data_IF_293541965383
#
_entry.id   IF_293541965383
#
_cell.length_a   1.000
_cell.length_b   1.000
_cell.length_c   1.000
_cell.angle_alpha   90.00
_cell.angle_beta   90.00
_cell.angle_gamma   90.00
#
_symmetry.space_group_name_H-M   'P 1'
#
loop_
_entity.id
_entity.type
_entity.pdbx_description
1 polymer ?
#
# COMPACT_ATOMS: atom_id res chain seq x y z
N UNK A 1 26.80 -17.21 27.60
CA UNK A 1 27.67 -16.99 26.06
C UNK A 1 26.64 -18.11 25.01
N UNK A 2 25.99 -17.97 23.70
CA UNK A 2 25.05 -19.23 23.15
C UNK A 2 26.00 -18.62 21.86
N UNK A 3 27.10 -19.84 21.77
CA UNK A 3 27.76 -20.32 20.60
C UNK A 3 26.91 -19.91 19.48
N UNK A 4 27.19 -19.46 18.27
CA UNK A 4 26.65 -19.02 17.02
C UNK A 4 27.20 -20.01 16.21
N UNK A 5 26.30 -20.82 16.26
CA UNK A 5 26.87 -22.39 15.23
C UNK A 5 26.08 -21.85 13.65
N UNK A 6 27.33 -21.83 12.80
CA UNK A 6 26.88 -21.54 11.32
C UNK A 6 26.36 -22.81 11.08
N UNK A 7 24.88 -21.88 10.80
CA UNK A 7 23.76 -23.02 9.65
C UNK A 7 24.28 -22.95 8.77
N UNK A 8 25.10 -23.87 8.08
CA UNK A 8 25.38 -24.21 6.67
C UNK A 8 24.88 -25.77 6.28
N UNK A 9 24.14 -26.10 6.07
CA UNK A 9 23.80 -27.48 5.40
C UNK A 9 24.43 -27.55 4.12
N UNK A 10 24.97 -28.61 4.05
CA UNK A 10 26.24 -29.68 3.53
C UNK A 10 27.65 -29.51 4.14
N UNK A 11 28.03 -30.47 4.34
CA UNK A 11 29.61 -30.61 4.83
C UNK A 11 30.82 -30.53 3.86
N UNK A 12 31.25 -29.17 4.01
CA UNK A 12 31.93 -29.01 3.12
C UNK A 12 33.35 -30.04 3.16
N UNK A 13 33.40 -30.77 1.51
CA UNK A 13 34.43 -31.67 1.58
C UNK A 13 35.87 -30.95 2.05
N UNK A 14 36.78 -31.97 2.69
CA UNK A 14 38.10 -31.90 3.09
C UNK A 14 38.98 -30.37 2.34
N UNK A 15 38.90 -30.94 1.09
CA UNK A 15 39.44 -29.76 0.55
C UNK A 15 38.81 -28.38 0.07
N UNK A 16 37.73 -28.49 0.02
CA UNK A 16 37.11 -26.90 0.46
C UNK A 16 36.94 -26.74 1.67
N UNK A 17 37.36 -27.10 2.57
CA UNK A 17 37.98 -26.18 3.86
C UNK A 17 39.31 -25.64 3.56
N UNK A 18 40.33 -26.22 3.01
CA UNK A 18 41.49 -26.01 2.86
C UNK A 18 41.23 -25.04 2.05
N UNK A 19 41.01 -24.92 1.14
CA UNK A 19 40.76 -23.86 -0.36
C UNK A 19 40.22 -22.40 0.49
N UNK A 20 38.91 -22.81 1.60
CA UNK A 20 38.01 -21.96 2.32
C UNK A 20 39.60 -20.97 3.03
N UNK A 21 40.30 -21.97 3.76
CA UNK A 21 41.19 -21.58 5.09
C UNK A 21 42.48 -20.79 4.20
N UNK A 22 42.97 -21.39 2.75
CA UNK A 22 43.68 -20.21 2.08
C UNK A 22 43.24 -19.19 1.68
N UNK A 23 42.54 -18.63 1.06
CA UNK A 23 41.72 -17.87 0.37
C UNK A 23 41.43 -16.88 1.94
N UNK A 24 40.66 -17.24 2.47
CA UNK A 24 41.22 -16.59 3.94
C UNK A 24 42.10 -15.59 4.55
N UNK A 25 43.28 -16.88 4.67
CA UNK A 25 44.90 -16.28 4.39
C UNK A 25 44.88 -15.23 3.68
N UNK A 26 44.94 -15.37 2.13
CA UNK A 26 45.01 -14.38 1.08
C UNK A 26 43.99 -13.24 1.35
N UNK A 27 42.96 -13.00 1.97
CA UNK A 27 42.04 -12.19 1.79
C UNK A 27 40.66 -12.29 2.74
N UNK A 28 41.37 -11.94 4.40
CA UNK A 28 39.94 -12.04 5.39
C UNK A 28 38.84 -11.40 4.69
N UNK A 29 38.50 -10.47 3.65
CA UNK A 29 37.52 -9.90 3.61
C UNK A 29 36.59 -11.05 2.48
N UNK A 30 37.31 -11.93 1.83
CA UNK A 30 36.90 -12.67 0.95
C UNK A 30 35.55 -13.34 0.78
N UNK A 31 35.03 -13.38 2.02
CA UNK A 31 33.70 -13.88 2.27
C UNK A 31 32.95 -13.13 3.04
N UNK A 32 33.33 -11.54 3.00
CA UNK A 32 31.78 -10.56 4.16
C UNK A 32 31.17 -10.60 3.48
N UNK A 33 30.95 -10.82 2.35
CA UNK A 33 29.75 -10.39 1.47
C UNK A 33 28.39 -11.20 1.71
N UNK A 34 29.24 -12.65 1.34
CA UNK A 34 28.25 -13.79 1.88
C UNK A 34 27.88 -14.04 2.92
N UNK A 35 28.59 -13.56 3.97
CA UNK A 35 28.38 -13.64 5.21
C UNK A 35 27.07 -12.59 5.62
N UNK A 36 26.71 -11.04 4.82
CA UNK A 36 25.79 -10.49 4.78
C UNK A 36 24.92 -10.74 4.29
N UNK A 37 25.32 -11.34 2.97
CA UNK A 37 23.76 -11.63 2.84
C UNK A 37 23.45 -13.03 3.53
N UNK A 38 24.01 -14.09 4.17
CA UNK A 38 23.68 -15.46 4.94
C UNK A 38 22.53 -15.03 6.06
N UNK A 39 23.68 -13.74 6.63
CA UNK A 39 22.56 -13.05 8.03
C UNK A 39 21.42 -12.56 7.62
N UNK A 40 21.27 -11.77 6.04
CA UNK A 40 19.98 -11.27 5.60
C UNK A 40 19.06 -12.13 5.82
N UNK A 41 19.06 -13.20 5.28
CA UNK A 41 18.34 -14.22 4.82
C UNK A 41 18.07 -14.98 5.73
N UNK A 42 18.56 -14.82 6.83
CA UNK A 42 18.45 -15.49 8.53
C UNK A 42 17.71 -15.04 9.11
N UNK A 43 17.64 -13.27 8.52
CA UNK A 43 16.71 -12.26 9.42
C UNK A 43 15.18 -12.82 8.85
N UNK A 44 15.54 -12.36 7.60
CA UNK A 44 14.19 -12.97 6.41
C UNK A 44 13.08 -13.82 6.62
N UNK A 45 14.02 -14.97 7.12
CA UNK A 45 13.55 -16.56 7.39
C UNK A 45 12.84 -16.52 8.90
N UNK A 46 13.70 -15.79 10.05
CA UNK A 46 12.96 -15.87 11.12
C UNK A 46 11.57 -14.44 10.94
N UNK A 47 11.58 -13.76 10.06
CA UNK A 47 10.80 -12.67 10.05
C UNK A 47 9.25 -13.45 9.67
N UNK A 48 9.49 -14.65 8.75
CA UNK A 48 8.89 -15.30 8.07
C UNK A 48 7.99 -16.11 9.14
N UNK A 49 9.14 -16.74 9.71
CA UNK A 49 8.48 -17.75 10.65
C UNK A 49 7.65 -17.51 12.05
N UNK A 50 7.96 -16.05 12.65
CA UNK A 50 7.28 -15.01 13.38
C UNK A 50 5.83 -14.60 12.71
N UNK A 51 5.86 -14.13 11.52
CA UNK A 51 4.80 -13.88 10.74
C UNK A 51 3.57 -15.31 10.82
N UNK A 52 4.52 -16.48 10.54
CA UNK A 52 3.62 -17.69 10.19
C UNK A 52 2.93 -18.26 11.79
N UNK A 53 4.15 -18.19 13.12
CA UNK A 53 3.47 -17.98 14.15
C UNK A 53 2.59 -17.10 14.68
N UNK A 54 2.33 -15.57 14.43
CA UNK A 54 1.09 -15.37 14.39
C UNK A 54 0.02 -15.30 13.89
N UNK A 55 0.38 -16.08 12.87
CA UNK A 55 -0.61 -16.58 11.93
C UNK A 55 -1.87 -17.72 13.07
N UNK A 56 -0.99 -18.46 13.36
CA UNK A 56 -1.43 -19.57 13.98
C UNK A 56 -2.07 -19.30 14.93
N UNK A 57 -1.47 -18.31 16.29
CA UNK A 57 -2.15 -17.81 17.36
C UNK A 57 -3.74 -17.19 17.15
N UNK A 58 -3.34 -16.63 15.95
CA UNK A 58 -4.70 -15.49 15.13
C UNK A 58 -5.65 -16.79 15.07
N UNK A 59 -5.84 -17.86 14.15
CA UNK A 59 -6.52 -19.09 14.64
C UNK A 59 -6.89 -19.69 15.98
N UNK A 60 -6.36 -19.43 16.71
CA UNK A 60 -6.52 -20.25 17.92
C UNK A 60 -7.63 -18.96 18.72
N UNK A 61 -7.05 -17.71 18.90
CA UNK A 61 -7.80 -16.92 19.36
C UNK A 61 -9.45 -16.57 18.66
N UNK A 62 -9.41 -17.10 17.12
CA UNK A 62 -10.68 -17.22 16.91
C UNK A 62 -11.76 -18.08 16.63
N UNK A 63 -11.10 -19.16 16.88
CA UNK A 63 -11.48 -20.39 17.49
C UNK A 63 -12.23 -20.35 19.16
N UNK A 64 -11.42 -19.64 19.65
CA UNK A 64 -12.05 -18.92 20.93
C UNK A 64 -12.99 -17.95 21.24
N UNK A 65 -12.66 -17.28 20.39
CA UNK A 65 -13.93 -16.37 20.28
C UNK A 65 -15.50 -17.08 19.78
N UNK A 66 -15.23 -18.09 18.69
CA UNK A 66 -16.51 -18.70 18.51
C UNK A 66 -16.88 -19.31 19.45
N UNK A 67 -16.33 -19.81 20.01
CA UNK A 67 -16.50 -21.41 21.34
C UNK A 67 -17.08 -20.28 22.54
N UNK A 68 -16.57 -18.89 23.00
CA UNK A 68 -17.06 -18.55 23.53
C UNK A 68 -19.09 -17.60 23.10
N UNK A 69 -18.68 -17.66 21.89
CA UNK A 69 -19.78 -17.29 21.27
C UNK A 69 -21.21 -18.27 21.84
N UNK A 70 -20.34 -19.69 21.16
CA UNK A 70 -21.23 -21.02 21.42
C UNK A 70 -22.02 -20.64 22.91
N UNK A 71 -21.32 -20.73 23.52
CA UNK A 71 -21.32 -20.70 25.05
C UNK A 71 -22.32 -19.56 25.42
N UNK A 72 -22.41 -18.38 24.98
CA UNK A 72 -23.45 -17.84 25.64
C UNK A 72 -24.62 -18.12 24.96
N UNK A 73 -24.69 -18.48 23.84
CA UNK A 73 -25.62 -19.13 23.22
C UNK A 73 -26.74 -20.01 24.23
N UNK A 74 -25.55 -21.00 25.13
CA UNK A 74 -25.76 -22.24 25.72
C UNK A 74 -26.33 -21.56 26.81
N UNK A 75 -25.57 -20.74 27.19
CA UNK A 75 -26.35 -19.63 28.48
C UNK A 75 -27.30 -19.64 28.72
N UNK A 76 -28.14 -18.82 27.93
CA UNK A 76 -29.44 -18.93 27.96
C UNK A 76 -30.27 -19.94 28.51
N UNK A 77 -30.02 -21.06 27.94
CA UNK A 77 -30.50 -22.40 28.29
C UNK A 77 -30.05 -23.35 29.54
N UNK A 78 -29.30 -22.59 30.36
CA UNK A 78 -28.98 -22.95 31.46
C UNK A 78 -28.77 -21.97 32.56
N UNK A 79 -29.49 -20.60 32.42
CA UNK A 79 -29.68 -19.34 33.33
C UNK A 79 -30.51 -20.02 34.66
N UNK A 80 -30.80 -20.89 34.78
CA UNK A 80 -31.97 -21.40 35.47
C UNK A 80 -31.02 -22.46 36.36
N UNK A 81 -30.17 -22.73 36.33
CA UNK A 81 -28.80 -23.79 37.44
C UNK A 81 -27.73 -22.85 37.66
N UNK A 82 -27.31 -22.92 38.94
CA UNK A 82 -26.62 -22.38 39.43
C UNK A 82 -24.94 -22.87 39.15
N UNK A 83 -24.56 -21.71 38.43
CA UNK A 83 -23.02 -21.69 37.97
C UNK A 83 -22.02 -21.69 39.25
N UNK A 84 -21.62 -23.11 39.52
CA UNK A 84 -20.25 -22.60 39.92
C UNK A 84 -19.19 -22.53 39.70
N UNK A 85 -18.26 -21.16 39.17
CA UNK A 85 -17.47 -20.89 38.37
C UNK A 85 -16.59 -20.48 39.54
N UNK A 86 -15.31 -20.70 39.40
CA UNK A 86 -14.14 -20.31 40.16
C UNK A 86 -13.41 -19.03 40.25
N UNK A 87 -13.04 -18.80 41.21
CA UNK A 87 -12.79 -17.54 41.23
C UNK A 87 -11.36 -16.83 40.01
N UNK A 88 -10.86 -17.64 39.90
CA UNK A 88 -9.61 -17.73 38.99
C UNK A 88 -9.97 -17.61 37.21
N UNK A 89 -11.29 -17.92 36.97
CA UNK A 89 -11.74 -18.40 35.53
C UNK A 89 -12.37 -16.92 35.40
N UNK A 90 -13.31 -16.60 36.67
CA UNK A 90 -13.62 -14.73 36.34
C UNK A 90 -12.19 -13.90 36.44
N UNK A 91 -11.24 -13.92 37.17
CA UNK A 91 -10.44 -13.15 36.92
C UNK A 91 -9.50 -13.40 35.42
N UNK A 92 -9.70 -14.49 34.78
CA UNK A 92 -9.16 -14.89 33.25
C UNK A 92 -10.31 -13.86 31.83
N UNK A 93 -11.23 -14.53 32.80
CA UNK A 93 -12.31 -13.46 32.21
C UNK A 93 -12.41 -12.58 31.57
N UNK A 94 -12.23 -11.31 33.00
CA UNK A 94 -12.06 -9.80 33.06
C UNK A 94 -10.86 -9.79 32.04
N UNK A 95 -9.69 -10.43 32.35
CA UNK A 95 -8.35 -10.19 31.56
C UNK A 95 -8.67 -10.13 29.70
N UNK A 96 -9.40 -11.00 29.47
CA UNK A 96 -9.72 -11.14 28.01
C UNK A 96 -10.76 -10.25 27.73
N UNK A 97 -11.63 -9.50 28.55
CA UNK A 97 -12.45 -8.51 28.29
C UNK A 97 -11.95 -7.11 28.08
N UNK A 98 -11.58 -6.82 29.17
CA UNK A 98 -10.55 -6.18 29.26
C UNK A 98 -9.33 -6.04 28.18
N UNK A 99 -8.61 -6.81 27.41
CA UNK A 99 -7.85 -7.27 26.69
C UNK A 99 -8.79 -6.66 25.08
N UNK A 100 -9.97 -7.17 25.28
CA UNK A 100 -10.85 -7.03 23.45
C UNK A 100 -11.12 -5.34 23.69
N UNK A 101 -11.46 -4.93 25.15
CA UNK A 101 -12.14 -3.61 25.44
C UNK A 101 -11.08 -2.22 24.80
N UNK A 102 -10.08 -2.79 25.32
CA UNK A 102 -8.61 -2.07 25.13
C UNK A 102 -8.35 -1.76 23.38
N UNK A 103 -8.58 -3.06 22.64
CA UNK A 103 -8.09 -3.56 21.74
C UNK A 103 -9.48 -2.64 20.14
N UNK A 104 -10.48 -2.88 20.72
CA UNK A 104 -11.92 -2.35 20.30
C UNK A 104 -11.46 -0.38 20.41
N UNK A 105 -10.94 0.28 21.36
CA UNK A 105 -11.02 1.59 21.55
C UNK A 105 -9.92 2.09 20.77
N UNK A 106 -8.87 1.00 20.61
CA UNK A 106 -7.67 1.63 20.07
C UNK A 106 -8.42 0.82 18.05
N UNK A 107 -9.16 0.40 18.00
CA UNK A 107 -9.22 0.09 16.24
C UNK A 107 -10.44 1.40 15.65
N UNK A 108 -11.65 1.54 17.14
CA UNK A 108 -12.34 2.59 16.55
C UNK A 108 -11.34 4.07 16.95
N UNK A 109 -10.20 4.31 17.58
CA UNK A 109 -9.96 5.98 16.93
C UNK A 109 -9.11 5.70 15.51
N UNK A 110 -8.71 4.21 14.89
CA UNK A 110 -8.35 4.80 13.75
C UNK A 110 -9.49 4.90 13.07
N UNK A 111 -9.17 5.85 11.74
CA UNK A 111 -10.19 6.25 11.11
C UNK A 111 -10.33 5.70 9.99
N UNK A 112 -11.49 4.49 9.72
CA UNK A 112 -12.14 3.42 9.19
C UNK A 112 -12.62 4.20 7.59
N UNK A 113 -11.93 5.05 6.99
CA UNK A 113 -12.30 5.39 6.31
C UNK A 113 -11.60 5.17 4.94
N UNK A 114 -10.19 4.36 4.83
CA UNK A 114 -9.28 4.58 4.26
C UNK A 114 -8.50 3.16 4.27
N UNK A 115 -9.44 1.97 4.14
CA UNK A 115 -9.14 0.63 3.88
C UNK A 115 -8.51 0.42 2.71
N UNK A 116 -8.00 0.47 1.76
CA UNK A 116 -7.20 0.54 0.71
C UNK A 116 -5.43 0.54 0.83
N UNK A 117 -5.88 2.25 1.33
CA UNK A 117 -4.43 2.89 1.83
C UNK A 117 -3.78 2.64 2.78
N UNK A 118 -4.77 2.19 3.91
CA UNK A 118 -3.97 1.83 4.86
C UNK A 118 -3.18 0.71 4.87
N UNK A 119 -4.06 -0.13 4.36
CA UNK A 119 -3.43 -1.34 3.11
C UNK A 119 -1.60 -1.75 2.60
N UNK A 120 -1.64 -0.69 1.31
CA UNK A 120 -0.65 -0.28 1.34
C UNK A 120 0.42 0.44 2.36
N UNK A 121 -0.17 1.14 2.82
CA UNK A 121 0.96 1.50 4.21
C UNK A 121 1.16 0.75 5.44
N UNK A 122 0.22 -0.43 5.50
CA UNK A 122 0.85 -1.48 6.44
C UNK A 122 1.76 -2.29 5.63
N UNK A 123 1.66 -2.51 4.26
CA UNK A 123 2.33 -3.15 3.53
C UNK A 123 3.67 -2.31 3.26
N UNK A 124 4.12 -1.53 3.02
CA UNK A 124 5.01 -0.61 3.13
C UNK A 124 5.70 -0.33 4.19
N UNK A 125 5.14 -0.44 5.50
CA UNK A 125 5.74 -0.36 6.83
C UNK A 125 6.32 -1.65 7.03
N UNK A 126 6.10 -2.92 6.66
CA UNK A 126 6.46 -4.22 6.94
C UNK A 126 7.51 -4.22 6.09
N UNK A 127 7.47 -4.09 4.55
CA UNK A 127 8.77 -4.71 4.03
C UNK A 127 9.60 -3.37 4.93
N UNK A 128 9.29 -2.19 4.84
CA UNK A 128 10.67 -1.39 5.79
C UNK A 128 11.52 -1.75 7.09
N UNK A 129 10.04 -2.39 8.20
CA UNK A 129 10.23 -2.84 9.60
C UNK A 129 11.09 -4.59 9.08
N UNK A 130 11.09 -5.15 7.87
CA UNK A 130 11.67 -6.36 7.87
C UNK A 130 13.08 -5.64 7.02
N UNK A 131 13.46 -4.69 6.47
CA UNK A 131 14.59 -4.05 5.73
C UNK A 131 15.60 -3.93 7.06
N UNK A 132 15.17 -2.88 7.49
CA UNK A 132 15.55 -2.32 9.23
C UNK A 132 15.99 -3.73 9.50
N UNK A 133 15.29 -4.75 10.16
CA UNK A 133 15.35 -6.00 10.83
C UNK A 133 17.04 -6.28 10.43
N UNK A 134 16.86 -6.77 9.02
CA UNK A 134 17.85 -7.06 8.51
C UNK A 134 19.16 -6.35 8.88
N UNK A 135 18.76 -4.77 8.49
CA UNK A 135 20.07 -4.27 8.47
C UNK A 135 20.84 -4.04 9.88
N UNK A 136 19.63 -4.10 10.80
CA UNK A 136 20.32 -3.79 12.35
C UNK A 136 20.58 -5.43 12.61
N UNK A 137 20.48 -6.52 12.40
CA UNK A 137 21.24 -8.02 12.61
C UNK A 137 22.18 -7.92 12.01
N UNK A 138 22.70 -7.21 10.65
CA UNK A 138 23.82 -7.39 10.12
C UNK A 138 25.26 -6.68 11.35
N UNK A 139 24.28 -5.20 11.64
CA UNK A 139 25.08 -4.24 12.27
C UNK A 139 25.10 -4.63 13.81
N UNK A 140 24.82 -5.16 14.05
CA UNK A 140 24.85 -6.21 15.46
C UNK A 140 25.57 -7.19 15.23
N UNK A 141 25.70 -8.24 14.27
CA UNK A 141 26.79 -9.46 13.99
C UNK A 141 28.49 -8.71 13.65
N UNK A 142 28.22 -7.49 12.71
CA UNK A 142 29.57 -6.89 13.01
C UNK A 142 29.84 -6.38 13.69
N UNK A 143 29.13 -5.61 14.80
CA UNK A 143 29.80 -5.34 15.69
C UNK A 143 30.42 -6.43 17.10
N UNK A 144 29.40 -7.46 16.53
CA UNK A 144 30.18 -8.52 17.85
C UNK A 144 31.46 -9.03 17.02
N UNK A 145 31.80 -8.83 15.65
CA UNK A 145 32.87 -9.33 15.10
C UNK A 145 34.35 -8.31 15.53
N UNK A 146 33.99 -6.84 15.73
CA UNK A 146 34.74 -5.87 16.05
C UNK A 146 35.30 -6.12 17.60
N UNK A 147 34.38 -6.75 18.61
CA UNK A 147 34.67 -6.71 19.76
C UNK A 147 35.84 -8.08 20.13
N UNK A 148 35.88 -8.89 19.29
CA UNK A 148 36.59 -9.80 18.98
C UNK A 148 38.19 -9.23 18.62
N UNK A 149 37.95 -8.51 17.72
CA UNK A 149 39.18 -8.01 16.95
C UNK A 149 39.85 -6.94 17.59
N UNK A 150 39.88 -6.44 19.15
CA UNK A 150 40.43 -5.10 19.68
C UNK A 150 42.45 -5.51 19.19
N UNK A 151 42.51 -6.02 18.40
CA UNK A 151 44.34 -6.08 18.52
C UNK A 151 44.22 -5.35 16.92
N UNK A 152 43.44 -5.25 16.06
CA UNK A 152 44.20 -4.00 14.61
C UNK A 152 43.49 -3.17 14.55
N UNK A 153 43.99 -1.89 14.93
CA UNK A 153 43.43 -0.30 14.88
C UNK A 153 44.05 -0.67 12.83
N UNK A 154 42.59 -0.03 12.31
CA UNK A 154 42.86 0.32 10.88
C UNK A 154 43.29 1.85 10.39
N UNK A 155 43.91 1.76 9.67
CA UNK A 155 44.54 3.30 9.19
C UNK A 155 44.37 2.95 7.89
N UNK A 156 42.80 3.48 7.15
CA UNK A 156 42.47 2.47 6.00
C UNK A 156 42.73 4.14 5.15
N UNK A 157 43.11 4.96 5.57
CA UNK A 157 42.80 6.46 4.79
C UNK A 157 44.12 7.11 3.80
N UNK A 158 45.49 6.02 3.82
CA UNK A 158 46.50 6.07 2.94
C UNK A 158 46.75 5.67 2.02
N UNK A 159 45.91 4.20 1.41
CA UNK A 159 46.26 3.72 0.53
C UNK A 159 45.17 3.48 -1.08
N UNK A 160 44.67 4.88 -1.72
CA UNK A 160 43.77 4.32 -2.20
C UNK A 160 44.41 5.49 -3.61
N UNK A 161 45.79 6.00 -3.51
CA UNK A 161 46.59 7.04 -4.92
C UNK A 161 47.22 6.04 -5.54
N UNK A 162 47.51 5.16 -5.23
CA UNK A 162 48.77 4.25 -6.04
C UNK A 162 47.96 3.41 -6.66
N UNK A 163 47.17 3.29 -7.94
CA UNK A 163 47.40 1.80 -8.45
C UNK A 163 46.72 2.27 -9.99
N UNK A 164 47.68 2.60 -10.63
CA UNK A 164 47.63 2.91 -12.14
C UNK A 164 48.24 2.01 -12.74
N UNK A 165 48.12 0.74 -13.53
CA UNK A 165 48.38 0.22 -14.89
C UNK A 165 49.11 -1.23 -14.34
N UNK A 166 48.43 -2.03 -15.00
CA UNK A 166 48.95 -2.99 -15.11
C UNK A 166 48.06 -3.92 -16.34
N UNK A 167 47.45 -3.79 -17.53
CA UNK A 167 46.66 -4.71 -18.10
C UNK A 167 47.78 -6.04 -18.57
N UNK A 168 46.95 -7.33 -18.02
CA UNK A 168 46.87 -8.80 -18.88
C UNK A 168 46.00 -9.65 -18.85
N UNK A 169 45.83 -10.29 -20.04
CA UNK A 169 44.43 -11.29 -19.52
C UNK A 169 45.38 -12.16 -20.55
N UNK A 170 45.20 -13.72 -19.35
CA UNK A 170 44.47 -14.70 -20.47
C UNK A 170 43.33 -15.70 -19.56
N UNK A 171 42.53 -15.64 -20.20
CA UNK A 171 42.16 -16.88 -20.11
C UNK A 171 41.07 -18.02 -19.42
N UNK A 172 39.97 -18.12 -19.86
CA UNK A 172 39.11 -19.23 -19.84
C UNK A 172 38.69 -19.36 -18.22
N UNK A 173 37.09 -18.42 -17.60
CA UNK A 173 36.30 -19.07 -16.87
C UNK A 173 35.15 -19.92 -17.18
N UNK A 174 34.82 -20.86 -17.46
CA UNK A 174 33.89 -21.92 -17.36
C UNK A 174 32.49 -21.35 -16.70
N UNK A 175 31.36 -20.93 -17.51
CA UNK A 175 30.23 -21.00 -17.31
C UNK A 175 29.27 -21.55 -16.18
N UNK A 176 29.04 -20.82 -14.47
CA UNK A 176 28.70 -22.04 -14.11
C UNK A 176 27.15 -22.41 -14.92
N UNK A 177 26.81 -23.78 -14.77
CA UNK A 177 25.48 -24.16 -14.72
C UNK A 177 24.49 -23.78 -13.72
N UNK A 178 22.94 -22.80 -14.01
CA UNK A 178 22.22 -22.63 -13.96
C UNK A 178 21.11 -24.15 -13.74
N UNK A 179 20.83 -24.56 -12.22
CA UNK A 179 19.39 -25.81 -12.51
C UNK A 179 18.49 -24.75 -12.66
N UNK A 180 17.46 -25.32 -13.33
CA UNK A 180 16.37 -24.70 -13.33
C UNK A 180 15.46 -25.15 -12.48
N UNK A 181 15.09 -24.94 -11.22
CA UNK A 181 13.71 -25.13 -10.42
C UNK A 181 12.69 -25.24 -11.27
N UNK A 182 11.47 -25.98 -10.68
CA UNK A 182 10.64 -26.73 -11.52
C UNK A 182 9.62 -25.21 -11.74
N UNK A 183 8.11 -25.54 -12.76
CA UNK A 183 7.16 -24.89 -12.89
C UNK A 183 7.29 -23.48 -12.98
N UNK A 184 7.06 -23.12 -14.70
CA UNK A 184 7.30 -21.61 -15.13
C UNK A 184 5.35 -21.46 -15.61
N UNK A 185 5.60 -20.25 -14.67
CA UNK A 185 4.36 -19.48 -15.02
C UNK A 185 3.97 -19.05 -16.23
N UNK A 186 3.35 -19.47 -16.90
CA UNK A 186 2.48 -19.56 -18.74
C UNK A 186 3.43 -17.95 -19.03
N UNK A 187 4.55 -17.97 -19.88
CA UNK A 187 4.59 -16.83 -20.50
C UNK A 187 3.67 -15.86 -21.07
N UNK A 188 3.64 -14.39 -20.09
CA UNK A 188 1.96 -13.58 -20.98
C UNK A 188 2.21 -14.23 -22.42
N UNK A 189 2.96 -14.23 -23.46
CA UNK A 189 2.62 -14.52 -24.46
C UNK A 189 1.70 -16.00 -24.85
N UNK A 190 1.72 -17.10 -24.36
CA UNK A 190 0.69 -18.35 -23.80
C UNK A 190 -0.45 -17.77 -23.34
N UNK A 191 -0.53 -17.24 -22.54
CA UNK A 191 -2.15 -16.28 -21.66
C UNK A 191 -2.61 -15.62 -22.73
N UNK A 192 -1.70 -14.61 -23.75
CA UNK A 192 -2.88 -13.96 -24.14
C UNK A 192 -3.15 -14.96 -25.87
N UNK A 193 -2.43 -15.72 -26.22
CA UNK A 193 -3.32 -16.74 -27.32
C UNK A 193 -4.41 -17.45 -26.60
N UNK A 194 -4.21 -17.82 -25.25
CA UNK A 194 -5.74 -18.54 -24.88
C UNK A 194 -6.59 -17.76 -24.60
N UNK A 195 -6.42 -16.44 -24.34
CA UNK A 195 -7.63 -15.33 -23.96
C UNK A 195 -8.06 -14.72 -25.41
N UNK A 196 -7.27 -15.03 -26.38
CA UNK A 196 -7.80 -14.40 -27.95
C UNK A 196 -8.70 -15.86 -28.18
N UNK A 197 -8.23 -16.98 -28.60
CA UNK A 197 -8.92 -17.97 -28.21
C UNK A 197 -10.76 -18.22 -27.62
N UNK A 198 -10.73 -18.38 -26.24
CA UNK A 198 -11.65 -17.74 -25.70
C UNK A 198 -12.96 -16.56 -25.57
N UNK A 199 -11.85 -15.48 -26.44
CA UNK A 199 -12.83 -14.55 -26.38
C UNK A 199 -13.03 -14.59 -27.99
N UNK A 200 -12.42 -15.10 -28.66
CA UNK A 200 -12.49 -14.99 -30.42
C UNK A 200 -12.41 -14.01 -30.88
N UNK A 201 -11.55 -13.08 -30.59
CA UNK A 201 -10.81 -11.49 -31.03
C UNK A 201 -9.36 -12.14 -30.49
N UNK A 202 -8.75 -11.25 -31.72
CA UNK A 202 -7.30 -11.04 -31.74
C UNK A 202 -6.67 -10.07 -30.73
N UNK A 203 -5.82 -10.82 -30.27
CA UNK A 203 -4.93 -9.92 -28.78
C UNK A 203 -3.52 -9.48 -29.33
N UNK A 204 -3.60 -8.36 -29.14
CA UNK A 204 -2.25 -7.82 -29.50
C UNK A 204 -1.16 -7.84 -28.58
N UNK A 205 -0.10 -8.29 -28.51
CA UNK A 205 1.03 -8.01 -27.68
C UNK A 205 2.18 -6.86 -28.43
N UNK A 206 2.39 -5.91 -27.16
CA UNK A 206 3.98 -4.93 -27.75
C UNK A 206 4.87 -5.41 -27.41
N UNK A 207 6.12 -4.96 -28.27
CA UNK A 207 8.04 -4.93 -27.81
C UNK A 207 7.64 -5.36 -26.77
N UNK A 208 7.50 -4.84 -25.94
CA UNK A 208 8.07 -5.40 -24.19
C UNK A 208 7.44 -6.66 -24.09
N UNK A 209 6.48 -7.53 -24.77
CA UNK A 209 5.73 -8.23 -24.31
C UNK A 209 4.95 -8.43 -23.91
N UNK A 210 3.94 -7.31 -23.81
CA UNK A 210 2.52 -6.74 -22.92
C UNK A 210 1.54 -6.61 -23.35
N UNK A 211 0.24 -7.32 -23.34
CA UNK A 211 -0.92 -7.46 -23.51
C UNK A 211 -1.68 -5.90 -23.82
N UNK A 212 -1.58 -5.99 -24.96
CA UNK A 212 -2.89 -4.41 -25.56
C UNK A 212 -4.59 -4.66 -25.64
N UNK A 213 -4.53 -3.78 -24.86
CA UNK A 213 -6.13 -3.63 -24.98
C UNK A 213 -6.36 -2.56 -26.13
N UNK A 214 -7.59 -2.36 -27.14
CA UNK A 214 -7.75 -1.80 -28.06
C UNK A 214 -8.14 -0.98 -27.17
N UNK A 215 -9.20 -1.25 -26.46
CA UNK A 215 -9.92 0.44 -26.17
C UNK A 215 -8.46 1.20 -25.68
N UNK A 216 -8.06 1.20 -24.92
CA UNK A 216 -6.69 1.93 -24.12
C UNK A 216 -6.28 3.01 -25.41
N UNK A 217 -6.15 1.95 -26.52
CA UNK A 217 -5.66 3.21 -27.82
C UNK A 217 -6.25 3.29 -28.52
N UNK A 218 -7.71 3.39 -28.41
CA UNK A 218 -8.85 3.72 -28.92
C UNK A 218 -9.24 5.36 -28.12
N UNK A 219 -8.70 5.47 -26.53
CA UNK A 219 -9.02 6.89 -25.46
C UNK A 219 -8.11 7.40 -25.74
N UNK A 220 -6.95 7.06 -26.05
CA UNK A 220 -5.92 7.82 -27.32
C UNK A 220 -6.75 9.04 -28.10
N UNK A 221 -8.01 10.10 -28.15
CA UNK A 221 -8.57 11.04 -28.67
C UNK A 221 -7.79 10.68 -29.75
N UNK A 222 -8.29 10.64 -31.54
CA UNK A 222 -8.22 11.17 -32.59
C UNK A 222 -8.11 12.41 -32.14
N UNK A 223 -6.84 12.74 -32.69
CA UNK A 223 -6.69 14.37 -32.74
C UNK A 223 -7.56 15.05 -33.91
N UNK A 224 -9.07 14.99 -33.99
CA UNK A 224 -9.99 15.92 -34.62
C UNK A 224 -9.21 17.52 -34.16
N UNK A 225 -8.69 17.77 -34.66
CA UNK A 225 -7.82 19.08 -34.24
C UNK A 225 -9.47 20.08 -34.36
N UNK A 226 -9.29 21.36 -33.47
CA UNK A 226 -10.49 22.10 -33.21
C UNK A 226 -10.96 22.40 -34.32
N UNK A 227 -12.65 22.55 -33.91
CA UNK A 227 -12.78 23.51 -35.02
C UNK A 227 -12.66 24.55 -35.85
N UNK A 228 -12.24 25.10 -37.19
CA UNK A 228 -11.98 26.24 -37.42
C UNK A 228 -13.30 27.45 -36.91
N UNK A 229 -13.32 27.76 -35.96
CA UNK A 229 -14.46 29.18 -35.93
C UNK A 229 -13.15 30.38 -36.90
N UNK A 230 -14.63 30.74 -37.29
CA UNK A 230 -14.36 31.80 -38.65
C UNK A 230 -14.90 33.06 -37.50
N UNK A 231 -13.85 33.73 -37.45
CA UNK A 231 -14.03 35.17 -36.40
C UNK A 231 -12.77 35.88 -36.48
N UNK A 232 -12.89 37.36 -36.28
CA UNK A 232 -11.51 38.31 -36.62
C UNK A 232 -10.47 38.21 -35.78
N UNK A 233 -9.11 38.61 -36.34
CA UNK A 233 -8.31 37.85 -35.38
C UNK A 233 -7.61 38.57 -34.80
N UNK A 234 -7.63 38.43 -33.20
CA UNK A 234 -6.83 38.54 -32.14
C UNK A 234 -5.20 38.51 -32.65
N UNK A 235 -4.36 39.09 -32.16
CA UNK A 235 -3.01 38.95 -32.76
C UNK A 235 -2.72 37.98 -31.15
N UNK A 236 -1.47 36.89 -31.72
CA UNK A 236 -1.39 35.98 -30.91
C UNK A 236 -0.19 36.14 -30.28
N UNK A 237 0.03 36.63 -29.12
CA UNK A 237 1.22 36.83 -28.06
C UNK A 237 1.98 35.34 -28.18
N UNK A 238 3.39 35.57 -29.24
CA UNK A 238 4.32 34.47 -28.86
C UNK A 238 4.88 34.89 -26.97
N UNK A 239 5.15 33.92 -26.29
CA UNK A 239 5.85 34.26 -25.21
C UNK A 239 5.44 33.21 -24.08
N UNK A 240 5.74 32.41 -23.25
CA UNK A 240 5.27 31.46 -22.06
C UNK A 240 5.57 32.64 -21.12
N UNK A 241 5.33 34.00 -20.81
CA UNK A 241 5.28 35.41 -20.04
C UNK A 241 4.02 35.79 -19.21
N UNK A 242 3.48 35.08 -18.24
CA UNK A 242 2.39 35.65 -17.60
C UNK A 242 2.37 37.18 -17.61
N UNK A 243 1.16 37.90 -18.01
CA UNK A 243 1.11 39.69 -17.77
C UNK A 243 1.73 39.90 -16.56
N UNK A 244 2.60 41.22 -16.74
CA UNK A 244 2.75 41.34 -15.28
C UNK A 244 2.04 42.01 -13.91
N UNK A 245 0.36 42.18 -14.39
CA UNK A 245 -0.16 42.34 -13.04
C UNK A 245 -0.30 41.35 -12.59
N UNK A 246 0.13 39.63 -13.21
CA UNK A 246 -0.77 38.03 -12.67
C UNK A 246 0.97 38.01 -12.25
N UNK A 247 2.18 38.34 -12.51
CA UNK A 247 3.34 37.96 -12.03
C UNK A 247 3.44 38.73 -10.75
N UNK A 248 2.70 40.10 -10.56
CA UNK A 248 2.73 41.22 -9.63
C UNK A 248 2.45 40.18 -8.07
N UNK A 249 0.90 39.51 -8.50
CA UNK A 249 -0.18 39.32 -7.64
C UNK A 249 0.53 37.27 -7.43
N UNK A 250 1.32 36.91 -7.91
CA UNK A 250 1.95 35.88 -7.57
C UNK A 250 2.90 35.94 -6.47
N UNK A 251 3.82 36.85 -6.92
CA UNK A 251 5.35 37.40 -6.09
C UNK A 251 4.62 37.98 -4.70
N UNK A 252 3.57 38.47 -4.59
CA UNK A 252 2.68 39.03 -3.44
C UNK A 252 2.25 37.70 -2.96
N UNK A 253 1.76 36.25 -2.97
CA UNK A 253 1.42 35.24 -2.68
C UNK A 253 2.90 34.43 -2.38
N UNK A 254 3.65 34.29 -3.21
CA UNK A 254 4.76 33.48 -2.83
C UNK A 254 5.63 34.01 -2.13
N UNK A 255 5.42 35.71 -1.73
CA UNK A 255 6.19 36.66 -0.42
C UNK A 255 5.18 36.23 0.69
N UNK A 256 4.04 35.79 0.69
CA UNK A 256 3.11 35.90 2.26
C UNK A 256 2.97 34.03 2.11
N UNK A 257 3.39 33.37 1.39
CA UNK A 257 3.27 32.05 1.68
C UNK A 257 4.84 31.16 2.01
N UNK A 258 5.93 32.47 1.55
CA UNK A 258 7.33 32.32 2.59
C UNK A 258 7.45 32.67 4.09
N UNK A 259 6.73 34.05 3.83
CA UNK A 259 6.29 34.58 5.40
C UNK A 259 5.53 33.76 6.65
N UNK A 260 4.47 32.96 5.68
CA UNK A 260 3.63 32.02 6.65
C UNK A 260 4.18 30.70 6.58
N UNK A 261 4.81 30.14 5.70
CA UNK A 261 5.88 29.16 5.91
C UNK A 261 7.06 29.70 7.16
N UNK A 262 7.06 30.24 7.82
CA UNK A 262 7.90 30.41 8.71
C UNK A 262 9.58 29.63 8.33
N UNK A 263 10.06 30.07 7.22
CA UNK A 263 11.28 29.67 6.69
C UNK A 263 12.34 31.12 7.28
N UNK A 264 12.61 30.80 9.01
CA UNK A 264 13.27 31.42 9.34
C UNK A 264 14.91 30.97 8.72
N UNK A 265 15.74 32.15 8.67
CA UNK A 265 16.95 31.97 8.40
C UNK A 265 17.60 31.63 9.42
N UNK A 266 16.82 30.28 10.28
CA UNK A 266 17.19 29.20 11.10
C UNK A 266 17.41 28.03 10.53
N UNK A 267 16.77 28.04 9.62
CA UNK A 267 17.28 26.21 8.44
C UNK A 267 18.27 26.13 7.88
N UNK A 268 18.79 27.57 7.59
CA UNK A 268 19.71 27.06 6.74
C UNK A 268 21.03 27.15 7.87
N UNK A 269 20.94 27.48 8.83
CA UNK A 269 21.91 27.83 10.21
C UNK A 269 22.25 25.88 10.76
N UNK A 270 21.18 25.19 10.45
CA UNK A 270 21.00 23.76 10.85
C UNK A 270 21.74 22.62 9.91
N UNK A 271 21.59 23.21 8.65
CA UNK A 271 22.24 22.22 7.84
C UNK A 271 23.86 22.41 7.71
N UNK A 272 24.30 23.37 8.34
CA UNK A 272 25.36 23.60 8.26
C UNK A 272 26.65 22.27 9.05
N UNK A 273 25.59 21.64 9.90
CA UNK A 273 26.14 20.46 10.45
C UNK A 273 25.72 19.13 10.61
N UNK A 274 25.03 18.39 8.99
CA UNK A 274 24.78 17.28 8.68
C UNK A 274 25.67 16.74 7.66
N UNK A 275 25.79 15.55 8.01
CA UNK A 275 26.19 14.66 7.00
C UNK A 275 25.90 14.63 5.13
N UNK A 276 26.79 14.44 4.64
CA UNK A 276 26.26 14.07 3.18
C UNK A 276 25.17 13.39 2.68
N UNK A 277 25.26 12.27 3.53
CA UNK A 277 23.92 11.40 3.34
C UNK A 277 22.65 11.31 4.35
N UNK A 278 22.76 12.63 5.32
CA UNK A 278 21.40 12.81 6.14
C UNK A 278 20.80 14.16 5.09
N UNK A 279 21.68 14.88 4.72
CA UNK A 279 21.12 15.80 3.76
C UNK A 279 20.43 15.32 2.54
N UNK A 280 20.97 14.29 1.64
CA UNK A 280 20.28 13.10 0.87
C UNK A 280 18.99 12.64 1.54
N UNK A 281 18.99 12.12 2.54
CA UNK A 281 17.83 11.75 2.97
C UNK A 281 16.73 12.69 3.39
N UNK A 282 17.57 14.03 4.04
CA UNK A 282 15.70 14.81 4.52
C UNK A 282 15.37 15.59 2.69
N UNK A 283 16.33 15.74 2.11
CA UNK A 283 16.16 15.79 0.44
C UNK A 283 14.98 14.90 -0.03
N UNK A 284 15.14 13.57 -0.10
CA UNK A 284 14.25 12.40 -0.22
C UNK A 284 13.02 12.18 0.66
N UNK A 285 13.04 12.75 2.00
CA UNK A 285 12.02 12.97 2.62
C UNK A 285 10.99 14.29 1.94
N UNK A 286 11.57 15.15 2.03
CA UNK A 286 10.57 16.52 1.25
C UNK A 286 10.29 16.11 -0.07
N UNK A 287 10.31 15.73 -0.63
CA UNK A 287 10.11 15.02 -2.36
C UNK A 287 9.31 14.05 -1.99
N UNK A 288 9.08 12.92 -0.66
CA UNK A 288 8.25 12.05 -1.11
C UNK A 288 7.23 12.56 0.09
N UNK A 289 7.39 13.69 1.08
CA UNK A 289 6.01 14.42 1.62
C UNK A 289 5.25 15.23 0.68
N UNK A 290 5.96 15.74 -0.07
CA UNK A 290 5.37 16.46 -1.21
C UNK A 290 4.23 15.68 -2.70
N UNK A 291 5.23 14.37 -2.57
CA UNK A 291 4.57 13.30 -3.41
C UNK A 291 3.00 12.59 -2.70
N UNK A 292 2.88 12.32 -1.92
CA UNK A 292 2.26 12.40 -0.51
C UNK A 292 1.06 13.79 -0.56
N UNK A 293 1.32 14.45 -0.41
CA UNK A 293 0.71 15.45 -0.43
C UNK A 293 -0.16 15.89 -1.94
N UNK A 294 0.47 15.85 -3.18
CA UNK A 294 -0.56 15.42 -4.09
C UNK A 294 -1.29 14.29 -4.36
N UNK A 295 -1.04 13.33 -4.19
CA UNK A 295 -1.92 12.26 -3.92
C UNK A 295 -3.14 12.36 -2.86
N UNK A 296 -2.75 12.97 -1.83
CA UNK A 296 -3.84 13.33 -1.04
C UNK A 296 -5.10 13.94 -1.12
N UNK A 297 -4.43 15.21 -2.42
CA UNK A 297 -5.19 16.38 -2.81
C UNK A 297 -6.18 16.03 -4.39
N UNK A 298 -5.38 14.45 -4.81
CA UNK A 298 -5.98 14.05 -5.90
C UNK A 298 -7.16 13.24 -5.33
N UNK A 299 -7.20 12.38 -4.85
CA UNK A 299 -7.92 11.62 -3.60
C UNK A 299 -9.20 12.73 -3.13
N UNK A 300 -8.79 13.68 -2.40
CA UNK A 300 -9.50 14.96 -1.67
C UNK A 300 -10.55 15.35 -3.53
N UNK A 301 -10.06 15.82 -4.24
CA UNK A 301 -10.85 15.97 -5.50
C UNK A 301 -11.80 15.01 -5.95
N UNK A 302 -11.45 13.80 -6.13
CA UNK A 302 -11.91 12.65 -6.40
C UNK A 302 -12.95 12.64 -5.52
N UNK A 303 -12.85 12.28 -4.47
CA UNK A 303 -14.36 12.46 -3.08
C UNK A 303 -14.97 13.78 -3.27
N UNK A 304 -14.48 15.15 -3.23
CA UNK A 304 -15.45 16.07 -3.52
C UNK A 304 -15.78 15.57 -4.64
N UNK A 305 -15.77 15.39 -6.36
CA UNK A 305 -16.78 15.08 -6.94
C UNK A 305 -17.26 14.12 -7.24
N UNK A 306 -17.59 12.87 -6.20
CA UNK A 306 -17.84 12.00 -6.08
C UNK A 306 -18.94 12.39 -4.44
N UNK A 307 -18.91 13.45 -3.98
CA UNK A 307 -19.88 13.87 -2.76
C UNK A 307 -20.72 14.43 -3.74
N UNK A 308 -20.51 15.53 -5.03
CA UNK A 308 -20.90 16.40 -5.98
C UNK A 308 -21.92 15.58 -6.39
N UNK A 309 -21.71 14.82 -7.25
CA UNK A 309 -22.48 13.81 -7.82
C UNK A 309 -23.34 12.76 -7.29
N UNK A 310 -23.15 12.34 -6.13
CA UNK A 310 -24.47 11.94 -5.20
C UNK A 310 -25.34 12.87 -4.81
N UNK A 311 -24.69 13.76 -4.41
CA UNK A 311 -25.81 15.18 -3.79
C UNK A 311 -26.57 15.34 -5.40
N UNK A 312 -26.28 15.61 -6.55
CA UNK A 312 -27.02 15.46 -7.83
C UNK A 312 -27.86 14.91 -8.04
N UNK A 313 -27.87 13.38 -7.62
CA UNK A 313 -28.31 12.62 -7.68
C UNK A 313 -29.43 12.55 -6.62
N UNK A 314 -29.45 12.85 -5.52
CA UNK A 314 -30.41 13.20 -4.69
C UNK A 314 -31.33 13.99 -5.08
N UNK A 315 -30.62 15.08 -5.34
CA UNK A 315 -31.52 16.03 -6.07
C UNK A 315 -32.30 15.89 -7.31
N UNK A 316 -31.87 15.02 -8.35
CA UNK A 316 -33.04 14.62 -9.13
C UNK A 316 -33.75 13.99 -8.65
N UNK A 317 -33.18 12.80 -7.43
CA UNK A 317 -34.68 12.09 -7.04
C UNK A 317 -35.56 12.67 -6.23
N UNK A 318 -35.10 14.01 -5.55
CA UNK A 318 -35.66 15.04 -4.53
C UNK A 318 -37.05 15.51 -5.72
N UNK A 319 -36.47 16.08 -7.10
CA UNK A 319 -36.95 16.73 -7.92
C UNK A 319 -38.25 15.68 -8.81
N UNK A 320 -37.93 14.64 -8.44
CA UNK A 320 -39.19 13.33 -9.12
C UNK A 320 -40.11 12.58 -7.93
N UNK A 321 -39.53 13.24 -6.73
CA UNK A 321 -40.41 12.81 -5.51
C UNK A 321 -41.60 14.00 -5.53
N UNK A 322 -41.87 15.35 -5.64
CA UNK A 322 -42.10 16.31 -5.42
C UNK A 322 -43.59 16.20 -4.19
N UNK A 323 -43.50 15.76 -3.57
CA UNK A 323 -44.63 15.57 -2.62
C UNK A 323 -46.17 16.61 -2.51
N UNK A 324 -46.01 17.54 -3.70
CA UNK A 324 -47.05 18.06 -3.70
C UNK A 324 -48.17 18.07 -5.10
N UNK A 325 -46.99 17.37 -5.32
CA UNK A 325 -47.49 16.15 -7.09
C UNK A 325 -48.01 14.91 -6.50
N UNK A 326 -47.81 14.52 -5.80
CA UNK A 326 -47.99 13.01 -4.81
C UNK A 326 -49.42 13.38 -4.22
N UNK A 327 -49.12 14.13 -3.54
CA UNK A 327 -50.60 15.18 -2.87
C UNK A 327 -51.68 15.23 -3.80
N UNK A 328 -51.85 16.16 -5.25
CA UNK A 328 -52.74 16.25 -6.20
C UNK A 328 -52.94 15.29 -6.71
N UNK A 329 -52.30 14.11 -7.01
CA UNK A 329 -52.36 13.03 -7.49
C UNK A 329 -53.42 11.92 -6.79
N UNK A 330 -52.96 12.09 -5.10
CA UNK A 330 -53.80 11.50 -4.06
C UNK A 330 -55.13 11.83 -4.65
N UNK A 331 -55.36 13.39 -4.20
CA UNK A 331 -56.62 13.77 -4.53
C UNK A 331 -57.61 13.23 -5.88
N UNK A 332 -56.87 13.34 -6.89
CA UNK A 332 -57.27 13.22 -7.96
C UNK A 332 -58.16 11.57 -7.98
N UNK A 333 -57.46 10.90 -7.47
CA UNK A 333 -57.40 9.34 -7.19
C UNK A 333 -58.41 9.01 -6.14
N UNK A 334 -58.76 9.83 -5.24
CA UNK A 334 -59.49 9.96 -4.11
C UNK A 334 -61.51 10.35 -4.89
N UNK A 335 -61.09 10.93 -5.81
CA UNK A 335 -62.00 11.89 -6.27
C UNK A 335 -63.04 10.74 -6.86
N UNK A 336 -61.44 10.34 -8.03
CA UNK A 336 -62.26 9.30 -9.14
C UNK A 336 -62.78 7.95 -8.06
N UNK A 337 -62.59 7.37 -6.90
CA UNK A 337 -62.77 6.32 -6.29
C UNK A 337 -64.18 6.71 -5.91
N UNK A 338 -64.32 8.06 -5.05
CA UNK A 338 -65.72 8.43 -4.64
C UNK A 338 -66.63 8.45 -5.92
N UNK A 339 -66.55 8.79 -7.32
CA UNK A 339 -67.48 8.78 -8.40
C UNK A 339 -67.43 7.14 -8.90
N UNK A 340 -66.77 6.50 -8.92
CA UNK A 340 -66.95 5.46 -8.99
C UNK A 340 -67.91 4.63 -7.69
N UNK A 341 -67.45 4.78 -6.50
CA UNK A 341 -68.82 4.44 -5.96
C UNK A 341 -69.77 5.19 -5.73
N UNK A 342 -70.37 6.45 -5.92
CA UNK A 342 -71.46 7.23 -6.62
C UNK A 342 -71.96 6.64 -7.72
N UNK A 343 -71.57 6.44 -8.81
CA UNK A 343 -71.97 5.57 -9.72
C UNK A 343 -72.42 4.14 -9.37
N UNK A 344 -71.71 3.29 -8.98
CA UNK A 344 -72.30 2.00 -7.92
C UNK A 344 -73.18 2.29 -7.32
N UNK A 345 -73.47 2.99 -6.43
CA UNK A 345 -74.61 3.47 -5.65
C UNK A 345 -76.03 3.73 -7.10
N UNK A 346 -76.04 4.56 -7.60
CA UNK A 346 -76.88 4.93 -8.71
C UNK A 346 -76.97 3.81 -9.92
N UNK A 347 -76.43 3.16 -10.13
CA UNK A 347 -76.52 1.79 -10.65
C UNK A 347 -77.25 0.85 -9.92
N UNK A 348 -77.23 0.45 -8.67
CA UNK A 348 -77.72 -0.26 -7.63
C UNK A 348 -79.22 0.49 -7.55
N UNK A 349 -79.25 1.47 -7.23
CA UNK A 349 -80.18 2.36 -7.29
C UNK A 349 -81.48 2.14 -8.11
N UNK A 350 -80.94 2.15 -9.60
CA UNK A 350 -81.88 1.85 -10.85
C UNK A 350 -81.78 0.31 -11.28
N UNK A 351 -81.33 -0.76 -10.38
CA UNK A 351 -81.70 -1.60 -10.75
C UNK A 351 -83.09 -1.72 -10.59
N UNK A 352 -83.94 -2.60 -11.43
CA UNK A 352 -85.14 -2.67 -11.01
C UNK A 352 -85.76 -3.63 -9.92
N UNK A 353 -86.27 -3.80 -8.90
CA UNK A 353 -86.55 -5.00 -8.37
C UNK A 353 -87.96 -5.14 -8.24
N UNK A 354 -87.69 -6.75 -8.47
CA UNK A 354 -87.62 -7.75 -9.54
C UNK A 354 -88.97 -8.19 -8.64
#
# INVERSE_FOLDING_TARGET
MIPIVPISSSKLSRQQRLAQEEATKLDSTIFEYDQVYDLMKLADSKAKSEKDQKGAERKVRAEDKLVQRERELEGQEFANKDEFVTPAYLQQQKELREAEEAEKLKAEKAPNKQAMTTFYQNILEEDSKRHEAAVKAVAAAAATTKKASSSISLGLSAALSDAKNSTENPGQSSQPQYDPEPEAVPSEAKLAVEIGKKLGRKVDIDDEGRIVDHRQLLTGGLNLGPPKLVGPQQPKKIGFALPIAERKAQEERERLENEASGKTKEEDDEEEGLTQAEKLKLSRERQSNLLQQQLIELENKKRKLEEESRTENMKKVAKRNDDSKIEMLKQQALKRRQERQAALKESEAQAPSS
#
